data_IF_734532167172
#
_entry.id   IF_734532167172
#
_cell.length_a   1.000
_cell.length_b   1.000
_cell.length_c   1.000
_cell.angle_alpha   90.00
_cell.angle_beta   90.00
_cell.angle_gamma   90.00
#
_symmetry.space_group_name_H-M   'P 1'
#
loop_
_entity.id
_entity.type
_entity.pdbx_description
1 polymer ?
#
# COMPACT_ATOMS: atom_id res chain seq x y z
N UNK A 1 -20.84 -13.98 -2.37
CA UNK A 1 -19.68 -13.73 -2.91
C UNK A 1 -19.20 -14.80 -4.77
N UNK A 2 -18.15 -15.80 -3.80
CA UNK A 2 -17.74 -16.42 -4.95
C UNK A 2 -18.75 -17.29 -5.23
N UNK A 3 -19.85 -18.12 -5.22
CA UNK A 3 -20.92 -18.33 -5.85
C UNK A 3 -21.66 -17.82 -7.00
N UNK A 4 -22.01 -16.73 -6.49
CA UNK A 4 -22.73 -15.48 -7.02
C UNK A 4 -21.35 -14.98 -8.19
N UNK A 5 -20.26 -14.71 -8.20
CA UNK A 5 -19.35 -14.98 -9.08
C UNK A 5 -19.20 -15.77 -10.72
N UNK A 6 -19.48 -16.88 -9.78
CA UNK A 6 -19.50 -18.69 -10.79
C UNK A 6 -20.77 -18.77 -11.65
N UNK A 7 -22.10 -17.78 -10.95
CA UNK A 7 -23.06 -19.01 -11.17
C UNK A 7 -23.97 -16.89 -11.76
N UNK A 8 -23.55 -16.12 -12.06
CA UNK A 8 -23.86 -14.73 -12.55
C UNK A 8 -23.32 -14.35 -14.10
N UNK A 9 -21.88 -14.46 -14.03
CA UNK A 9 -21.49 -14.20 -14.80
C UNK A 9 -20.69 -14.71 -15.80
N UNK A 10 -20.99 -16.43 -16.02
CA UNK A 10 -20.33 -17.34 -16.43
C UNK A 10 -18.70 -17.38 -16.47
N UNK A 11 -18.37 -16.99 -15.38
CA UNK A 11 -16.82 -16.95 -14.76
C UNK A 11 -16.48 -17.84 -13.68
N UNK A 12 -15.43 -18.55 -13.77
CA UNK A 12 -14.89 -19.31 -12.94
C UNK A 12 -14.06 -18.97 -12.38
N UNK A 13 -13.98 -18.93 -11.09
CA UNK A 13 -13.45 -18.02 -9.35
C UNK A 13 -12.99 -19.57 -8.70
N UNK A 14 -11.56 -19.01 -8.41
CA UNK A 14 -10.98 -19.55 -7.30
C UNK A 14 -9.82 -19.13 -6.58
N UNK A 15 -9.33 -19.41 -5.32
CA UNK A 15 -8.34 -19.05 -5.02
C UNK A 15 -6.69 -19.73 -5.33
N UNK A 16 -5.68 -19.33 -5.71
CA UNK A 16 -4.35 -19.49 -6.08
C UNK A 16 -3.32 -19.05 -5.35
N UNK A 17 -2.31 -19.91 -4.75
CA UNK A 17 -1.42 -19.74 -4.60
C UNK A 17 0.16 -19.25 -6.31
N UNK A 18 0.27 -17.74 -6.11
CA UNK A 18 0.99 -17.48 -7.23
C UNK A 18 2.21 -17.22 -6.76
N UNK A 19 2.76 -17.00 -7.45
CA UNK A 19 4.20 -16.52 -7.38
C UNK A 19 3.98 -15.55 -8.06
N UNK A 20 4.33 -14.11 -7.27
CA UNK A 20 3.94 -12.27 -8.03
C UNK A 20 5.19 -11.53 -7.59
N UNK A 21 5.61 -11.08 -8.21
CA UNK A 21 6.32 -9.73 -8.05
C UNK A 21 5.60 -8.54 -7.45
N UNK A 22 5.93 -8.34 -5.83
CA UNK A 22 5.14 -7.53 -4.94
C UNK A 22 5.95 -6.57 -5.03
N UNK A 23 6.03 -5.22 -4.03
CA UNK A 23 6.43 -4.08 -3.71
C UNK A 23 5.78 -4.45 -1.89
N UNK A 24 6.92 -4.88 -1.28
CA UNK A 24 7.31 -5.10 0.09
C UNK A 24 7.63 -3.95 1.26
N UNK A 25 6.33 -3.71 1.64
CA UNK A 25 6.78 -2.64 2.99
C UNK A 25 7.72 -2.88 3.62
N UNK A 26 8.89 -2.57 4.47
CA UNK A 26 9.89 -3.22 5.47
C UNK A 26 10.39 -1.88 5.94
N UNK A 27 10.51 -2.34 7.28
CA UNK A 27 11.61 -1.26 8.60
C UNK A 27 13.15 -1.06 7.63
N UNK A 28 13.40 0.01 7.45
CA UNK A 28 15.02 -0.07 6.87
C UNK A 28 16.19 -0.06 8.07
N UNK A 29 15.52 0.13 9.18
CA UNK A 29 16.67 0.35 10.50
C UNK A 29 15.75 0.54 11.66
N UNK A 30 16.25 0.27 12.87
CA UNK A 30 15.68 -0.40 13.98
C UNK A 30 15.27 1.63 15.00
N UNK A 31 14.73 2.18 14.30
CA UNK A 31 14.46 3.91 14.67
C UNK A 31 13.01 3.83 14.62
N UNK A 32 12.90 3.99 15.63
CA UNK A 32 10.83 4.73 15.81
C UNK A 32 10.43 5.41 15.53
N UNK A 33 10.86 6.37 14.43
CA UNK A 33 10.31 7.63 13.91
C UNK A 33 8.98 7.88 13.25
N UNK A 34 8.12 7.23 13.01
CA UNK A 34 6.32 6.78 13.14
C UNK A 34 5.66 6.36 13.98
N UNK A 35 6.41 6.23 15.22
CA UNK A 35 5.35 6.34 16.42
C UNK A 35 4.50 7.43 16.68
N UNK A 36 3.09 7.05 16.49
CA UNK A 36 1.81 8.17 17.07
C UNK A 36 2.52 8.81 18.05
N UNK A 37 1.61 10.32 18.19
CA UNK A 37 1.59 10.43 19.77
C UNK A 37 0.20 10.37 19.87
N UNK A 38 -0.74 9.75 19.51
CA UNK A 38 -2.18 9.40 19.38
C UNK A 38 -2.91 10.45 18.96
N UNK A 39 -4.06 10.56 20.24
CA UNK A 39 -5.61 11.28 19.38
C UNK A 39 -6.32 10.66 18.35
N UNK A 40 -7.38 11.75 17.64
CA UNK A 40 -7.89 11.73 16.53
C UNK A 40 -7.18 11.12 15.34
N UNK A 41 -7.41 10.09 14.91
CA UNK A 41 -6.79 9.54 13.63
C UNK A 41 -7.39 10.46 12.15
N UNK A 42 -6.64 11.33 11.57
CA UNK A 42 -6.55 12.58 10.32
C UNK A 42 -5.69 12.36 9.33
N UNK A 43 -6.13 12.36 8.47
CA UNK A 43 -5.59 12.52 7.12
C UNK A 43 -6.06 14.11 6.04
N UNK A 44 -4.81 14.94 6.25
CA UNK A 44 -4.91 16.45 5.88
C UNK A 44 -4.41 16.32 4.27
N UNK A 45 -4.76 15.61 3.50
CA UNK A 45 -4.71 16.12 1.93
C UNK A 45 -4.08 17.59 1.57
N UNK A 46 -2.87 18.09 1.59
CA UNK A 46 -2.38 19.45 1.27
C UNK A 46 -3.09 19.63 -0.47
N UNK A 47 -3.78 20.29 -1.18
CA UNK A 47 -4.10 20.89 -2.65
C UNK A 47 -3.77 21.49 -2.83
N UNK A 48 -2.63 22.37 -2.39
CA UNK A 48 -1.88 23.80 -2.61
C UNK A 48 -1.48 23.17 -4.45
N UNK A 49 -1.81 24.40 -5.31
CA UNK A 49 -1.19 23.51 -6.86
C UNK A 49 0.55 23.88 -6.70
N UNK A 50 0.98 23.06 -6.52
CA UNK A 50 2.53 23.32 -6.64
C UNK A 50 3.14 22.04 -6.66
N UNK A 51 4.43 21.75 -6.83
CA UNK A 51 5.03 20.55 -6.65
C UNK A 51 5.60 20.59 -5.43
N UNK A 52 5.07 19.57 -4.03
CA UNK A 52 5.27 19.74 -2.98
C UNK A 52 4.09 19.57 -1.89
N UNK A 53 2.74 19.72 -2.43
CA UNK A 53 1.76 18.94 -1.33
C UNK A 53 2.01 17.64 -0.73
N UNK A 54 1.62 18.33 0.25
CA UNK A 54 1.73 17.07 1.22
C UNK A 54 0.61 16.66 2.04
N UNK A 55 0.15 14.99 2.50
CA UNK A 55 -0.33 14.89 3.16
C UNK A 55 0.09 14.63 4.60
N UNK A 56 -0.24 15.22 5.49
CA UNK A 56 -0.33 14.74 7.49
C UNK A 56 -1.54 13.80 7.50
N UNK A 57 -0.53 13.22 7.50
CA UNK A 57 -1.04 11.83 8.17
C UNK A 57 -0.97 11.59 9.89
N UNK A 58 -1.96 11.32 10.58
CA UNK A 58 -2.01 11.77 12.00
C UNK A 58 -2.86 10.25 12.67
N UNK A 59 -1.94 9.33 13.38
CA UNK A 59 -2.69 8.40 14.20
C UNK A 59 -3.52 7.37 13.25
N UNK A 60 -2.85 6.99 12.61
CA UNK A 60 -2.96 6.04 11.20
C UNK A 60 -2.36 4.50 11.64
N UNK A 61 -3.46 3.79 11.34
CA UNK A 61 -3.17 1.90 11.43
C UNK A 61 -2.49 1.72 10.54
N UNK A 62 -1.57 1.11 10.94
CA UNK A 62 -0.80 0.18 9.60
C UNK A 62 -1.60 0.02 8.33
N UNK A 63 -2.29 -0.65 8.99
CA UNK A 63 -3.32 -1.20 7.22
C UNK A 63 -4.01 -0.30 6.70
N UNK A 64 -4.58 0.95 7.02
CA UNK A 64 -4.89 2.06 6.20
C UNK A 64 -3.73 2.52 5.63
N UNK A 65 -2.11 2.66 6.31
CA UNK A 65 -1.14 3.14 5.49
C UNK A 65 -1.46 2.00 3.90
N UNK A 66 -1.34 0.58 4.21
CA UNK A 66 -1.04 -0.09 3.18
C UNK A 66 -2.14 0.27 2.26
N UNK A 67 -3.45 0.61 2.06
CA UNK A 67 -4.59 1.30 1.59
C UNK A 67 -4.01 2.22 1.07
N UNK A 68 -3.96 3.31 1.40
CA UNK A 68 -3.32 4.73 0.68
C UNK A 68 -1.98 4.53 0.01
N UNK A 69 -1.29 3.54 0.32
CA UNK A 69 -0.11 3.04 -0.81
C UNK A 69 -0.45 2.73 -1.82
N UNK A 70 -1.52 1.62 -1.49
CA UNK A 70 -2.23 1.07 -2.87
C UNK A 70 -2.67 1.88 -3.22
N UNK A 71 -3.96 3.18 -2.83
CA UNK A 71 -4.61 3.84 -3.82
C UNK A 71 -3.07 5.12 -4.83
N UNK A 72 -2.05 5.47 -3.77
CA UNK A 72 -0.84 6.19 -4.33
C UNK A 72 -0.28 5.41 -5.48
N UNK A 73 -0.73 3.84 -5.68
CA UNK A 73 0.21 3.28 -6.44
C UNK A 73 -0.40 3.00 -7.82
N UNK A 74 -1.65 3.19 -7.50
CA UNK A 74 -2.35 2.57 -8.55
C UNK A 74 -2.38 2.73 -10.28
N UNK A 75 -2.19 4.04 -10.10
CA UNK A 75 -1.95 4.70 -11.57
C UNK A 75 -0.29 4.97 -11.99
N UNK A 76 0.77 3.88 -11.63
CA UNK A 76 1.94 3.40 -11.65
C UNK A 76 1.97 2.37 -12.84
N UNK A 77 1.03 1.76 -13.59
CA UNK A 77 1.02 1.03 -14.64
C UNK A 77 1.71 0.29 -14.46
N UNK A 78 2.53 -0.66 -15.26
CA UNK A 78 3.20 -2.14 -15.40
C UNK A 78 3.82 -2.13 -13.62
N UNK A 79 3.67 -1.03 -13.15
CA UNK A 79 4.55 -1.22 -11.53
C UNK A 79 3.44 -1.46 -10.37
N UNK A 80 2.16 -1.60 -10.92
CA UNK A 80 0.68 -1.69 -9.82
C UNK A 80 1.21 -2.97 -9.59
N UNK A 81 1.73 -3.28 -8.65
CA UNK A 81 2.36 -5.26 -8.10
C UNK A 81 0.90 -5.00 -6.48
N UNK A 82 1.20 -5.94 -6.19
CA UNK A 82 0.12 -6.34 -5.13
C UNK A 82 1.67 -5.14 -3.65
N UNK A 83 1.22 -4.64 -2.55
CA UNK A 83 1.84 -4.29 -1.40
C UNK A 83 1.50 -5.03 -0.10
N UNK A 84 2.83 -5.76 0.04
CA UNK A 84 2.22 -6.38 1.41
C UNK A 84 3.30 -5.48 2.56
N UNK A 85 2.53 -5.82 3.35
CA UNK A 85 3.27 -5.27 4.99
C UNK A 85 4.22 -6.53 5.63
N UNK A 86 5.37 -6.35 5.65
CA UNK A 86 6.23 -7.06 6.47
C UNK A 86 6.99 -5.95 7.46
N UNK A 87 6.40 -4.70 7.68
CA UNK A 87 7.13 -4.22 9.08
C UNK A 87 7.00 -4.55 10.41
N UNK A 88 6.49 -5.45 10.62
CA UNK A 88 5.63 -5.98 12.12
C UNK A 88 5.64 -5.26 12.72
N UNK A 89 4.90 -3.42 12.74
CA UNK A 89 4.84 -2.56 13.73
C UNK A 89 3.02 -2.60 13.20
N UNK A 90 2.64 -2.90 14.94
CA UNK A 90 0.96 -3.17 14.97
C UNK A 90 0.76 -1.93 15.54
N UNK A 91 1.33 -0.43 16.19
CA UNK A 91 0.86 0.60 16.60
C UNK A 91 0.53 1.13 15.22
N UNK A 92 -0.20 2.54 15.82
CA UNK A 92 -0.64 3.60 15.18
C UNK A 92 0.91 4.89 14.86
N UNK A 93 0.26 5.42 13.63
CA UNK A 93 1.73 6.01 12.88
C UNK A 93 1.52 7.46 12.77
N UNK A 94 2.04 8.29 12.67
CA UNK A 94 2.61 9.89 12.07
C UNK A 94 3.71 9.81 10.88
N UNK A 95 3.07 10.14 9.85
CA UNK A 95 3.93 10.78 8.71
C UNK A 95 3.90 11.59 7.70
N UNK A 96 4.41 11.80 7.29
CA UNK A 96 3.94 13.13 6.30
C UNK A 96 4.40 12.51 4.65
N UNK A 97 3.60 12.92 3.80
CA UNK A 97 3.91 11.64 2.13
C UNK A 97 3.98 12.97 1.58
N UNK A 98 4.49 12.98 0.41
CA UNK A 98 3.71 13.58 -1.10
C UNK A 98 2.72 12.94 -1.43
N UNK A 99 1.41 13.87 -1.35
CA UNK A 99 0.18 13.63 -1.66
C UNK A 99 -0.04 12.71 -3.41
N UNK A 100 0.73 13.52 -4.46
CA UNK A 100 1.15 13.14 -5.71
C UNK A 100 2.10 13.14 -5.83
N UNK A 101 2.62 11.72 -5.74
CA UNK A 101 4.21 11.41 -5.88
C UNK A 101 4.90 11.23 -7.44
N UNK A 102 5.42 11.79 -8.20
CA UNK A 102 5.81 11.67 -9.33
C UNK A 102 6.00 10.55 -10.22
N UNK A 103 6.44 9.91 -9.17
CA UNK A 103 7.06 8.21 -9.08
C UNK A 103 7.07 7.26 -7.96
N UNK A 104 7.07 6.23 -8.57
CA UNK A 104 7.34 5.22 -6.68
C UNK A 104 8.72 5.42 -6.16
N UNK A 105 9.35 5.69 -7.23
CA UNK A 105 10.86 6.35 -6.50
C UNK A 105 10.67 7.53 -5.06
N UNK A 106 10.16 8.35 -6.07
CA UNK A 106 9.42 9.50 -5.03
C UNK A 106 8.89 8.84 -3.93
N UNK A 107 7.80 8.46 -3.76
CA UNK A 107 7.13 8.10 -2.80
C UNK A 107 8.06 6.74 -2.00
N UNK A 108 8.73 6.10 -2.43
CA UNK A 108 10.39 5.75 -1.26
C UNK A 108 10.89 6.40 -1.00
N UNK A 109 11.47 7.39 -1.59
CA UNK A 109 12.40 8.94 -0.86
C UNK A 109 11.28 9.04 0.48
N UNK A 110 10.32 9.72 0.38
CA UNK A 110 9.35 9.69 1.27
C UNK A 110 9.04 8.78 2.57
N UNK A 111 9.22 7.67 2.17
CA UNK A 111 8.81 6.29 3.20
C UNK A 111 10.33 6.65 3.98
N UNK A 112 11.27 6.28 3.30
CA UNK A 112 12.63 5.96 3.97
C UNK A 112 13.01 6.79 4.70
N UNK A 113 12.81 8.38 4.96
CA UNK A 113 12.62 9.39 5.87
C UNK A 113 12.27 8.96 7.43
N UNK A 114 11.64 8.64 7.09
CA UNK A 114 10.76 7.66 8.21
C UNK A 114 11.09 6.13 8.66
N UNK A 115 12.00 5.71 8.10
CA UNK A 115 12.45 4.58 7.96
C UNK A 115 11.65 3.39 7.49
N UNK A 116 10.99 3.50 6.81
CA UNK A 116 9.98 2.43 5.88
C UNK A 116 10.75 2.54 4.43
N UNK A 117 11.02 1.75 3.82
CA UNK A 117 10.66 1.48 2.19
C UNK A 117 9.75 0.26 1.69
N UNK A 118 9.64 0.53 0.40
CA UNK A 118 8.84 -0.74 -0.58
C UNK A 118 9.99 -1.10 -1.15
N UNK A 119 10.42 -2.50 -0.97
CA UNK A 119 11.45 -3.35 -1.98
C UNK A 119 10.91 -3.81 -2.54
N UNK A 120 11.02 -4.36 -4.25
CA UNK A 120 10.33 -5.15 -4.70
C UNK A 120 10.74 -6.75 -4.38
N UNK A 121 10.17 -7.36 -4.12
CA UNK A 121 10.74 -9.24 -3.62
C UNK A 121 9.41 -9.71 -4.80
N UNK A 122 10.01 -11.23 -4.78
CA UNK A 122 9.09 -11.96 -5.24
C UNK A 122 8.24 -12.77 -3.93
N UNK A 123 6.88 -13.20 -4.01
CA UNK A 123 6.04 -13.60 -2.97
C UNK A 123 4.72 -14.33 -3.36
N UNK A 124 4.78 -15.61 -2.50
CA UNK A 124 3.72 -16.73 -2.83
C UNK A 124 2.56 -15.98 -2.36
N UNK A 125 0.99 -15.60 -2.80
CA UNK A 125 0.11 -15.03 -2.31
C UNK A 125 -0.92 -15.66 -3.06
N UNK A 126 -2.04 -16.04 -2.14
CA UNK A 126 -3.35 -15.79 -2.55
C UNK A 126 -3.82 -15.01 -3.47
N UNK A 127 -4.22 -15.59 -4.56
CA UNK A 127 -4.64 -14.89 -5.63
C UNK A 127 -6.04 -15.22 -6.01
N UNK A 128 -7.76 -14.18 -6.60
CA UNK A 128 -8.24 -14.54 -6.42
C UNK A 128 -8.32 -14.75 -8.25
N UNK A 129 -8.13 -15.84 -8.84
CA UNK A 129 -8.17 -16.17 -9.96
C UNK A 129 -9.22 -16.37 -10.57
N UNK A 130 -9.91 -15.77 -11.92
CA UNK A 130 -11.02 -15.63 -12.60
C UNK A 130 -10.52 -15.86 -13.88
N UNK A 131 -11.62 -16.83 -14.39
CA UNK A 131 -11.17 -17.50 -15.91
C UNK A 131 -12.40 -17.56 -16.22
N UNK A 132 -12.50 -17.41 -17.67
CA UNK A 132 -14.13 -17.81 -18.44
C UNK A 132 -14.64 -19.11 -18.07
N UNK A 133 -15.67 -19.56 -17.96
CA UNK A 133 -16.32 -21.01 -17.81
C UNK A 133 -16.35 -21.64 -19.34
N UNK A 134 -15.92 -22.81 -19.78
CA UNK A 134 -15.57 -23.68 -20.40
C UNK A 134 -17.24 -23.81 -21.23
#
# INVERSE_FOLDING_TARGET
MKKDLDQLFGISSRLEKQHVACWVLKKIDSTDRIRSIGGEWRYRPNYELGKGAQAEIHNLPMGKLINLLEEMTYHFGDSARPILNETSYSDNLDIQLNNYPASLESLRKDLQRYGLDLIPEERIIDMLVLEDAP
#
